data_IF_721805596869
#
_entry.id   IF_721805596869
#
_cell.length_a   1.000
_cell.length_b   1.000
_cell.length_c   1.000
_cell.angle_alpha   90.00
_cell.angle_beta   90.00
_cell.angle_gamma   90.00
#
_symmetry.space_group_name_H-M   'P 1'
#
loop_
_entity.id
_entity.type
_entity.pdbx_description
1 polymer ?
#
# COMPACT_ATOMS: atom_id res chain seq x y z
N UNK A 1 -3.64 21.23 -26.34
CA UNK A 1 -2.66 20.58 -25.91
C UNK A 1 -2.24 20.36 -24.06
N UNK A 2 -1.77 22.02 -23.69
CA UNK A 2 -1.43 21.91 -22.57
C UNK A 2 -2.40 21.86 -21.75
N UNK A 3 -3.32 21.66 -22.06
CA UNK A 3 -4.56 21.88 -20.80
C UNK A 3 -5.39 20.46 -20.73
N UNK A 4 -5.39 19.32 -21.48
CA UNK A 4 -5.19 18.37 -21.57
C UNK A 4 -4.29 16.98 -20.65
N UNK A 5 -3.10 17.84 -20.87
CA UNK A 5 -1.91 16.95 -20.33
C UNK A 5 -2.13 17.58 -18.24
N UNK A 6 -2.15 18.49 -18.48
CA UNK A 6 -2.55 19.10 -16.52
C UNK A 6 -3.39 18.61 -16.08
N UNK A 7 -4.47 18.07 -16.87
CA UNK A 7 -5.73 17.75 -16.08
C UNK A 7 -5.86 16.30 -15.83
N UNK A 8 -5.12 15.46 -16.96
CA UNK A 8 -4.34 14.09 -16.79
C UNK A 8 -3.47 13.90 -15.27
N UNK A 9 -2.29 14.89 -15.61
CA UNK A 9 -1.83 15.14 -14.22
C UNK A 9 -2.19 15.70 -12.83
N UNK A 10 -3.14 16.26 -12.92
CA UNK A 10 -3.80 16.44 -11.81
C UNK A 10 -4.80 15.02 -10.95
N UNK A 11 -5.23 14.27 -12.19
CA UNK A 11 -6.28 13.29 -12.21
C UNK A 11 -5.56 12.50 -11.26
N UNK A 12 -4.17 12.15 -11.77
CA UNK A 12 -3.42 11.03 -11.53
C UNK A 12 -2.73 11.40 -9.96
N UNK A 13 -2.52 12.31 -9.25
CA UNK A 13 -2.17 12.90 -8.07
C UNK A 13 -2.95 12.46 -7.45
N UNK A 14 -4.35 12.55 -7.86
CA UNK A 14 -5.96 12.03 -7.04
C UNK A 14 -5.84 11.07 -6.58
N UNK A 15 -5.74 9.90 -7.95
CA UNK A 15 -5.74 8.72 -7.73
C UNK A 15 -4.14 8.13 -6.96
N UNK A 16 -2.93 8.96 -6.79
CA UNK A 16 -2.06 8.30 -5.56
C UNK A 16 -2.75 8.59 -4.55
N UNK A 17 -3.32 10.02 -3.67
CA UNK A 17 -3.56 10.24 -2.47
C UNK A 17 -4.74 9.20 -2.27
N UNK A 18 -5.57 8.78 -3.09
CA UNK A 18 -7.01 7.79 -2.85
C UNK A 18 -5.91 6.43 -2.82
N UNK A 19 -5.20 6.00 -3.84
CA UNK A 19 -4.43 4.53 -3.50
C UNK A 19 -3.30 4.69 -2.32
N UNK A 20 -2.89 5.62 -1.51
CA UNK A 20 -2.58 6.38 -0.02
C UNK A 20 -2.99 5.34 1.19
N UNK A 21 -4.63 6.58 1.10
CA UNK A 21 -5.63 6.28 1.79
C UNK A 21 -6.10 4.81 1.46
N UNK A 22 -6.48 4.06 0.61
CA UNK A 22 -7.21 2.83 0.57
C UNK A 22 -5.67 1.74 1.23
N UNK A 23 -4.24 2.08 1.10
CA UNK A 23 -3.42 1.44 1.25
C UNK A 23 -3.35 1.36 3.07
N UNK A 24 -3.71 2.66 3.61
CA UNK A 24 -3.66 3.20 5.18
C UNK A 24 -4.61 2.46 5.74
N UNK A 25 -5.41 1.88 4.78
CA UNK A 25 -6.91 0.64 5.05
C UNK A 25 -6.34 -0.12 5.03
N UNK A 26 -5.94 -1.16 4.56
CA UNK A 26 -5.74 -2.37 4.20
C UNK A 26 -4.73 -2.52 5.34
N UNK A 27 -3.92 -2.25 5.40
CA UNK A 27 -2.72 -2.00 7.30
C UNK A 27 -3.63 -2.10 8.28
N UNK A 28 -4.43 -1.00 8.33
CA UNK A 28 -4.95 -1.14 9.64
C UNK A 28 -5.89 -2.66 9.57
N UNK A 29 -6.43 -2.96 8.73
CA UNK A 29 -6.96 -3.94 9.25
C UNK A 29 -6.07 -5.54 9.38
N UNK A 30 -5.09 -5.39 8.65
CA UNK A 30 -3.93 -6.33 9.08
C UNK A 30 -3.94 -6.25 10.36
N UNK A 31 -3.02 -4.95 10.72
CA UNK A 31 -3.25 -4.81 12.42
C UNK A 31 -4.08 -4.83 13.42
N UNK A 32 -5.25 -5.07 13.11
CA UNK A 32 -6.43 -5.30 13.65
C UNK A 32 -6.62 -7.09 13.58
N UNK A 33 -6.58 -7.43 12.73
CA UNK A 33 -6.96 -8.69 12.25
C UNK A 33 -5.44 -9.45 13.02
N UNK A 34 -4.43 -9.23 12.98
CA UNK A 34 -3.36 -9.90 13.71
C UNK A 34 -3.31 -9.72 15.45
N UNK A 35 -3.78 -8.85 15.99
CA UNK A 35 -4.37 -8.59 17.14
C UNK A 35 -5.40 -9.44 18.01
N UNK A 36 -6.32 -9.47 17.05
CA UNK A 36 -7.63 -10.33 16.99
C UNK A 36 -7.20 -11.89 17.15
N UNK A 37 -5.67 -12.32 15.84
CA UNK A 37 -5.52 -13.83 16.16
C UNK A 37 -4.64 -13.87 17.37
N UNK A 38 -3.98 -12.92 18.01
CA UNK A 38 -3.02 -13.05 19.08
C UNK A 38 -3.63 -13.02 20.28
N UNK A 39 -4.89 -12.19 20.20
CA UNK A 39 -5.81 -12.54 21.47
C UNK A 39 -6.19 -13.97 22.08
N UNK A 40 -6.68 -14.31 20.71
CA UNK A 40 -7.51 -15.88 20.95
C UNK A 40 -6.75 -16.66 21.09
N UNK A 41 -5.28 -16.70 20.87
CA UNK A 41 -4.18 -17.56 21.25
C UNK A 41 -3.66 -18.55 22.43
N UNK A 42 -4.48 -17.23 23.37
CA UNK A 42 -4.45 -17.73 25.00
C UNK A 42 -5.59 -19.00 25.29
N UNK A 43 -6.49 -19.25 24.45
CA UNK A 43 -7.59 -20.14 24.15
C UNK A 43 -7.04 -21.26 23.97
N UNK A 44 -6.03 -21.97 23.28
CA UNK A 44 -5.99 -23.07 22.39
C UNK A 44 -4.57 -23.86 23.14
N UNK A 45 -5.30 -24.77 23.88
CA UNK A 45 -3.79 -25.68 24.52
C UNK A 45 -4.23 -26.87 24.04
N UNK A 46 -3.04 -27.95 24.41
CA UNK A 46 -2.66 -28.91 23.93
C UNK A 46 -1.93 -28.90 22.51
N UNK A 47 -2.28 -29.95 21.71
CA UNK A 47 -2.42 -30.20 20.18
C UNK A 47 -2.33 -29.41 19.27
N UNK A 48 -3.97 -28.17 19.68
CA UNK A 48 -4.32 -27.70 18.92
C UNK A 48 -3.60 -26.55 19.44
N UNK A 49 -2.79 -26.13 20.32
CA UNK A 49 -2.06 -24.78 20.47
C UNK A 49 -1.22 -24.96 19.26
N UNK A 50 -0.30 -25.94 18.88
CA UNK A 50 0.82 -26.12 17.94
C UNK A 50 0.09 -25.41 16.51
N UNK A 51 -0.76 -26.34 16.10
CA UNK A 51 -0.89 -25.76 14.45
C UNK A 51 -1.55 -24.62 14.63
N UNK A 52 -2.02 -24.09 15.57
CA UNK A 52 -2.74 -22.48 15.94
C UNK A 52 -1.42 -21.45 15.68
N UNK A 53 -0.64 -22.05 16.66
CA UNK A 53 1.02 -21.23 16.75
C UNK A 53 1.43 -21.45 15.29
N UNK A 54 1.45 -22.33 14.54
CA UNK A 54 1.61 -22.69 13.38
C UNK A 54 1.08 -21.49 11.80
N UNK A 55 -0.01 -21.56 12.43
CA UNK A 55 -1.12 -20.98 11.01
C UNK A 55 -0.80 -19.07 11.40
N UNK A 56 -0.51 -19.08 12.81
CA UNK A 56 -0.14 -17.51 13.18
C UNK A 56 0.67 -16.92 13.32
N UNK A 57 2.16 -18.00 13.21
CA UNK A 57 3.59 -17.67 12.02
C UNK A 57 2.96 -16.95 11.03
N UNK A 58 2.36 -18.46 9.77
CA UNK A 58 2.18 -18.21 8.30
C UNK A 58 0.83 -16.86 8.02
N UNK A 59 0.17 -16.85 8.84
CA UNK A 59 -0.72 -15.56 8.73
C UNK A 59 0.25 -13.88 9.20
N UNK A 60 1.00 -13.77 9.82
CA UNK A 60 2.14 -12.97 10.22
C UNK A 60 3.05 -12.41 9.35
N UNK A 61 3.28 -13.41 9.03
CA UNK A 61 3.94 -13.52 7.13
C UNK A 61 3.43 -12.72 5.79
N UNK A 62 2.48 -13.38 6.24
CA UNK A 62 1.55 -13.01 4.92
C UNK A 62 0.89 -11.65 4.97
N UNK A 63 0.31 -11.17 5.84
CA UNK A 63 0.60 -10.02 6.10
C UNK A 63 1.33 -8.71 6.60
N UNK A 64 2.64 -9.28 6.90
CA UNK A 64 3.44 -8.68 6.34
C UNK A 64 4.08 -8.43 5.19
N UNK A 65 3.75 -9.68 4.34
CA UNK A 65 4.59 -9.42 2.81
C UNK A 65 3.84 -8.71 2.22
N UNK A 66 2.45 -8.75 2.46
CA UNK A 66 1.10 -7.97 1.46
C UNK A 66 1.68 -6.25 1.99
N UNK A 67 1.23 -6.34 3.39
CA UNK A 67 1.88 -4.73 3.85
C UNK A 67 2.97 -3.87 2.70
N UNK A 68 4.35 -4.58 3.02
CA UNK A 68 5.33 -4.48 1.73
C UNK A 68 4.97 -4.30 0.31
N UNK A 69 4.13 -5.05 0.03
CA UNK A 69 4.10 -4.71 -1.47
C UNK A 69 3.24 -3.87 -1.75
N UNK A 70 1.56 -3.47 -0.32
CA UNK A 70 1.43 -1.90 -0.76
C UNK A 70 2.33 -1.24 -0.84
N UNK A 71 3.70 -0.86 -0.19
CA UNK A 71 4.56 0.19 0.40
C UNK A 71 5.20 -0.18 -1.12
N UNK A 72 5.50 -0.73 -1.97
CA UNK A 72 6.33 -1.04 -2.97
C UNK A 72 5.87 -0.13 -4.16
N UNK A 73 4.18 -0.57 -4.03
CA UNK A 73 2.81 -0.37 -5.48
C UNK A 73 2.77 1.22 -5.13
N UNK A 74 2.92 2.37 -4.02
CA UNK A 74 2.73 3.31 -3.63
C UNK A 74 3.86 4.05 -3.95
N UNK A 75 4.93 3.71 -3.29
CA UNK A 75 6.33 4.10 -3.94
C UNK A 75 6.52 3.85 -5.55
N UNK A 76 5.70 3.25 -6.40
CA UNK A 76 6.53 3.15 -7.73
C UNK A 76 5.50 4.25 -8.62
N UNK A 77 4.01 4.17 -7.86
CA UNK A 77 2.98 5.25 -8.25
C UNK A 77 3.61 6.95 -8.34
N UNK A 78 4.39 7.35 -6.75
CA UNK A 78 4.65 8.43 -6.87
C UNK A 78 5.91 8.56 -7.87
N UNK A 79 7.00 7.22 -7.61
CA UNK A 79 7.98 7.77 -8.96
C UNK A 79 7.61 7.92 -10.24
N UNK A 80 6.33 7.37 -10.52
CA UNK A 80 5.60 7.72 -11.89
C UNK A 80 5.25 8.52 -11.99
N UNK A 81 4.95 9.40 -11.17
CA UNK A 81 3.93 10.61 -10.88
C UNK A 81 5.53 11.68 -11.07
N UNK A 82 6.52 11.69 -10.20
CA UNK A 82 7.48 12.49 -10.18
C UNK A 82 8.16 12.37 -11.87
N UNK A 83 8.25 11.80 -12.53
CA UNK A 83 8.90 11.11 -13.87
C UNK A 83 7.89 12.32 -14.87
N UNK A 84 7.09 12.07 -14.52
CA UNK A 84 5.49 12.96 -15.42
C UNK A 84 6.00 14.46 -15.09
N UNK A 85 6.09 15.18 -13.97
CA UNK A 85 6.41 16.15 -13.50
C UNK A 85 7.50 16.68 -14.24
N UNK A 86 8.15 16.17 -14.09
CA UNK A 86 9.85 16.23 -14.55
C UNK A 86 9.69 16.39 -15.91
N UNK A 87 9.30 15.34 -16.73
CA UNK A 87 9.25 15.52 -18.24
C UNK A 87 8.05 17.04 -19.02
N UNK A 88 6.96 17.13 -17.85
CA UNK A 88 6.17 18.31 -18.17
C UNK A 88 6.87 19.53 -17.94
N UNK A 89 7.82 19.10 -17.07
CA UNK A 89 8.88 20.91 -16.43
C UNK A 89 9.83 20.97 -17.82
N UNK A 90 10.34 20.03 -18.71
CA UNK A 90 11.09 20.02 -19.43
C UNK A 90 10.38 20.46 -20.81
N UNK A 91 9.42 19.89 -21.03
CA UNK A 91 8.62 20.22 -22.22
C UNK A 91 8.46 21.61 -22.70
N UNK A 92 7.73 21.81 -21.44
CA UNK A 92 7.24 23.50 -21.06
C UNK A 92 8.24 24.48 -21.11
N UNK A 93 9.33 24.04 -20.62
CA UNK A 93 10.71 25.00 -20.89
C UNK A 93 11.01 24.84 -21.88
N UNK A 94 11.18 24.01 -23.08
CA UNK A 94 11.45 23.89 -24.24
C UNK A 94 10.22 24.75 -25.42
N UNK A 95 9.62 25.63 -24.82
CA UNK A 95 8.62 26.20 -25.64
C UNK A 95 8.07 27.40 -25.38
N UNK A 96 9.10 27.67 -24.35
CA UNK A 96 8.63 29.49 -23.22
C UNK A 96 9.95 30.04 -24.01
#
# INVERSE_FOLDING_TARGET
MSTDIAVQFERTKQLAAELDAEAAKVKQILEEETALVSDIRGMWSGAASEQFNQQYTEWNKEADEEAAALDKLCAAVHQGIDTLSSTESDVTGMFS
#
